data_IF_082585950996
#
_entry.id   IF_082585950996
#
_cell.length_a   1.000
_cell.length_b   1.000
_cell.length_c   1.000
_cell.angle_alpha   90.00
_cell.angle_beta   90.00
_cell.angle_gamma   90.00
#
_symmetry.space_group_name_H-M   'P 1'
#
loop_
_entity.id
_entity.type
_entity.pdbx_description
1 polymer ?
#
# COMPACT_ATOMS: atom_id res chain seq x y z
N UNK A 1 -5.77 -68.36 -29.03
CA UNK A 1 -6.50 -67.34 -28.38
C UNK A 1 -5.84 -66.35 -27.03
N UNK A 2 -5.25 -65.56 -27.54
CA UNK A 2 -4.42 -64.38 -26.72
C UNK A 2 -3.43 -63.26 -27.71
N UNK A 3 -4.47 -62.68 -28.08
CA UNK A 3 -3.91 -61.61 -28.66
C UNK A 3 -4.77 -60.53 -28.72
N UNK A 4 -5.95 -60.35 -27.29
CA UNK A 4 -6.70 -58.93 -27.41
C UNK A 4 -6.79 -58.50 -25.97
N UNK A 5 -5.20 -58.49 -25.36
CA UNK A 5 -5.22 -57.96 -24.31
C UNK A 5 -4.46 -56.81 -23.53
N UNK A 6 -3.31 -56.10 -25.07
CA UNK A 6 -2.10 -55.89 -24.63
C UNK A 6 -2.52 -54.26 -25.99
N UNK A 7 -3.88 -53.98 -25.85
CA UNK A 7 -4.34 -52.99 -26.70
C UNK A 7 -5.16 -51.93 -25.83
N UNK A 8 -5.46 -52.32 -24.57
CA UNK A 8 -6.44 -51.55 -23.49
C UNK A 8 -6.04 -51.01 -22.84
N UNK A 9 -4.25 -51.42 -21.97
CA UNK A 9 -3.29 -50.31 -21.22
C UNK A 9 -2.63 -49.24 -21.74
N UNK A 10 -3.16 -49.18 -23.16
CA UNK A 10 -1.98 -48.01 -23.43
C UNK A 10 -3.05 -46.43 -24.18
N UNK A 11 -4.35 -46.92 -23.83
CA UNK A 11 -5.22 -45.71 -23.45
C UNK A 11 -5.45 -45.33 -21.99
N UNK A 12 -5.30 -45.79 -21.21
CA UNK A 12 -5.45 -45.35 -19.60
C UNK A 12 -4.16 -44.52 -19.22
N UNK A 13 -3.44 -44.41 -19.97
CA UNK A 13 -2.26 -43.22 -19.49
C UNK A 13 -2.11 -42.28 -20.39
N UNK A 14 -3.01 -41.83 -21.35
CA UNK A 14 -2.80 -40.77 -21.76
C UNK A 14 -4.01 -39.30 -21.42
N UNK A 15 -4.70 -39.73 -20.66
CA UNK A 15 -5.49 -38.82 -20.14
C UNK A 15 -5.58 -38.34 -18.59
N UNK A 16 -3.71 -38.54 -17.94
CA UNK A 16 -3.71 -38.42 -16.52
C UNK A 16 -2.80 -37.16 -16.91
N UNK A 17 -2.26 -36.41 -17.96
CA UNK A 17 -1.63 -35.22 -17.88
C UNK A 17 -2.20 -34.58 -18.59
N UNK A 18 -2.72 -33.33 -18.09
CA UNK A 18 -3.23 -32.02 -18.31
C UNK A 18 -4.60 -31.61 -17.49
N UNK A 19 -4.64 -31.93 -16.11
CA UNK A 19 -5.00 -31.38 -15.19
C UNK A 19 -3.62 -30.48 -14.51
N UNK A 20 -3.36 -29.14 -15.72
CA UNK A 20 -3.15 -28.01 -15.29
C UNK A 20 -4.53 -27.55 -14.24
N UNK A 21 -4.01 -27.61 -12.87
CA UNK A 21 -5.12 -26.51 -12.00
C UNK A 21 -4.77 -25.33 -12.85
N UNK A 22 -5.28 -24.71 -13.50
CA UNK A 22 -5.40 -23.30 -13.75
C UNK A 22 -6.11 -23.19 -12.34
N UNK A 23 -5.15 -23.11 -11.06
CA UNK A 23 -5.31 -22.44 -10.30
C UNK A 23 -5.65 -20.89 -10.90
N UNK A 24 -6.89 -20.80 -11.09
CA UNK A 24 -7.53 -19.37 -11.28
C UNK A 24 -7.13 -18.70 -10.06
N UNK A 25 -5.96 -17.92 -9.68
CA UNK A 25 -5.73 -16.64 -8.79
C UNK A 25 -6.64 -16.03 -9.14
N UNK A 26 -8.04 -16.14 -8.53
CA UNK A 26 -9.00 -14.89 -8.33
C UNK A 26 -8.10 -14.03 -6.85
N UNK A 27 -7.07 -13.97 -7.28
CA UNK A 27 -6.69 -12.68 -6.44
C UNK A 27 -6.91 -11.24 -6.96
N UNK A 28 -8.83 -11.69 -6.37
CA UNK A 28 -9.25 -10.25 -5.99
C UNK A 28 -8.90 -9.94 -4.52
N UNK A 29 -7.45 -8.93 -4.73
CA UNK A 29 -7.40 -8.22 -3.92
C UNK A 29 -8.67 -7.65 -3.51
N UNK A 30 -9.17 -8.58 -2.06
CA UNK A 30 -10.19 -7.65 -1.34
C UNK A 30 -9.89 -5.76 -1.48
N UNK A 31 -10.55 -5.18 -2.12
CA UNK A 31 -10.36 -3.99 -2.70
C UNK A 31 -10.12 -3.28 -1.39
N UNK A 32 -9.21 -2.91 -0.89
CA UNK A 32 -8.57 -2.04 0.43
C UNK A 32 -9.77 -0.74 0.43
N UNK A 33 -9.77 -0.30 1.62
CA UNK A 33 -10.63 0.64 1.61
C UNK A 33 -9.94 2.21 1.09
N UNK A 34 -8.96 2.34 1.73
CA UNK A 34 -7.67 3.15 1.19
C UNK A 34 -6.96 3.30 0.07
N UNK A 35 -6.69 4.38 -0.53
CA UNK A 35 -5.48 4.78 -1.77
C UNK A 35 -4.23 4.03 -1.16
N UNK A 36 -3.40 3.57 -2.39
CA UNK A 36 -1.89 2.88 -1.68
C UNK A 36 -1.00 4.32 -0.52
N UNK A 37 -1.16 5.44 -0.30
CA UNK A 37 -0.79 6.07 0.09
C UNK A 37 -0.96 6.27 1.43
N UNK A 38 -1.83 5.13 1.60
CA UNK A 38 -1.86 5.07 3.14
C UNK A 38 -1.71 3.85 3.24
N UNK A 39 -0.83 3.17 3.49
CA UNK A 39 0.37 2.18 3.88
C UNK A 39 1.13 2.15 5.63
N UNK A 40 1.50 0.81 5.84
CA UNK A 40 2.55 0.14 6.55
C UNK A 40 3.43 1.15 6.29
N UNK A 41 4.22 1.82 7.78
CA UNK A 41 5.05 2.29 8.02
C UNK A 41 5.21 4.33 7.64
N UNK A 42 4.03 4.48 7.16
CA UNK A 42 3.87 6.11 6.97
C UNK A 42 3.49 6.94 8.34
N UNK A 43 4.03 8.37 7.33
CA UNK A 43 3.72 9.87 8.62
C UNK A 43 2.62 10.46 8.01
N UNK A 44 2.12 10.56 9.35
CA UNK A 44 1.00 11.73 8.92
C UNK A 44 1.57 12.78 9.74
N UNK A 45 0.89 14.11 8.64
CA UNK A 45 1.51 15.69 9.00
C UNK A 45 1.06 15.51 10.97
N UNK A 46 2.21 16.32 12.08
CA UNK A 46 1.61 16.49 12.97
C UNK A 46 1.17 17.72 13.06
N UNK A 47 0.05 17.91 14.15
CA UNK A 47 -0.53 19.78 14.19
C UNK A 47 -1.07 19.86 13.37
N UNK A 48 -1.68 19.31 12.38
CA UNK A 48 -2.98 19.61 11.65
C UNK A 48 -3.78 18.70 11.86
N UNK A 49 -4.76 19.16 10.86
CA UNK A 49 -5.94 18.19 10.59
C UNK A 49 -5.54 17.16 9.36
N UNK A 50 -6.03 15.66 9.55
CA UNK A 50 -5.32 15.30 8.85
C UNK A 50 -6.86 14.07 8.15
N UNK A 51 -6.61 14.89 6.75
CA UNK A 51 -8.13 14.00 6.09
C UNK A 51 -7.54 12.51 5.63
N UNK A 52 -8.43 11.54 5.78
CA UNK A 52 -7.97 9.85 5.26
C UNK A 52 -9.03 9.81 4.56
N UNK A 53 -8.87 9.20 3.29
CA UNK A 53 -9.97 9.10 2.41
C UNK A 53 -10.02 7.39 1.69
N UNK A 54 -10.85 7.48 1.05
CA UNK A 54 -10.84 5.92 -0.02
C UNK A 54 -12.25 5.43 -0.58
N UNK A 55 -12.31 4.56 -0.53
CA UNK A 55 -13.59 3.98 -1.70
C UNK A 55 -14.45 2.75 -0.74
N UNK A 56 -15.60 2.65 -0.50
CA UNK A 56 -16.00 1.88 -0.17
C UNK A 56 -17.60 1.93 -0.77
N UNK A 57 -18.21 1.06 -0.64
CA UNK A 57 -20.05 0.54 -1.06
C UNK A 57 -20.64 1.72 -0.79
N UNK A 58 -21.50 2.20 -1.41
CA UNK A 58 -22.32 3.63 -0.97
C UNK A 58 -22.80 2.99 -0.13
N UNK A 59 -23.09 4.09 0.52
CA UNK A 59 -24.01 4.23 2.39
C UNK A 59 -23.27 3.40 2.96
N UNK A 60 -22.22 2.84 2.99
CA UNK A 60 -21.22 2.23 4.22
C UNK A 60 -21.08 3.23 5.23
N UNK A 61 -21.17 2.60 6.32
CA UNK A 61 -20.31 3.53 7.29
C UNK A 61 -19.07 3.43 7.27
N UNK A 62 -18.01 4.37 7.50
CA UNK A 62 -16.57 3.98 7.78
C UNK A 62 -15.96 4.66 8.80
N UNK A 63 -15.90 3.87 9.83
CA UNK A 63 -15.04 4.39 11.20
C UNK A 63 -13.67 3.91 11.17
N UNK A 64 -12.76 5.62 11.10
CA UNK A 64 -11.53 5.43 11.37
C UNK A 64 -10.40 5.61 12.62
N UNK A 65 -9.86 4.80 13.46
CA UNK A 65 -9.95 5.03 14.83
C UNK A 65 -8.51 5.12 14.88
N UNK A 66 -7.33 5.84 15.04
CA UNK A 66 -6.14 6.42 15.48
C UNK A 66 -5.55 6.73 16.74
N UNK A 67 -4.93 5.96 17.75
CA UNK A 67 -4.59 6.04 18.65
C UNK A 67 -5.94 6.61 20.01
N UNK A 68 -6.85 5.99 19.63
CA UNK A 68 -7.85 5.58 20.49
C UNK A 68 -8.79 7.03 20.37
N UNK A 69 -8.31 7.93 19.29
CA UNK A 69 -9.41 8.93 18.49
C UNK A 69 -10.24 8.32 17.39
N UNK A 70 -11.63 8.58 17.30
CA UNK A 70 -12.14 7.72 16.25
C UNK A 70 -13.56 9.05 16.05
N UNK A 71 -13.30 8.56 14.51
CA UNK A 71 -14.34 9.59 13.42
C UNK A 71 -14.67 8.68 12.53
N UNK A 72 -16.13 9.20 12.13
CA UNK A 72 -16.70 7.95 11.29
C UNK A 72 -17.59 8.92 10.14
N UNK A 73 -17.89 8.37 9.35
CA UNK A 73 -17.99 8.77 7.77
C UNK A 73 -18.92 7.88 6.91
N UNK A 74 -19.70 8.09 6.34
CA UNK A 74 -21.26 7.79 5.40
C UNK A 74 -20.40 8.01 3.69
N UNK A 75 -20.43 6.43 3.07
CA UNK A 75 -19.43 6.63 1.62
C UNK A 75 -20.53 7.53 0.90
N UNK A 76 -20.33 7.93 0.10
CA UNK A 76 -21.10 9.08 -1.29
C UNK A 76 -21.45 7.85 -2.63
N UNK A 77 -22.81 8.32 -3.03
CA UNK A 77 -23.33 7.58 -4.04
C UNK A 77 -21.91 7.03 -5.27
N UNK A 78 -21.14 7.43 -5.39
CA UNK A 78 -19.68 7.46 -6.02
C UNK A 78 -18.58 6.59 -5.47
N UNK A 79 -19.50 6.04 -4.30
CA UNK A 79 -18.54 5.46 -3.19
C UNK A 79 -17.62 5.74 -3.03
N UNK A 80 -16.96 7.36 -2.90
CA UNK A 80 -16.13 8.09 -1.91
C UNK A 80 -16.80 8.08 -0.94
N UNK A 81 -15.68 8.17 0.48
CA UNK A 81 -15.65 8.34 1.76
C UNK A 81 -14.15 9.23 1.79
N UNK A 82 -14.12 10.16 3.02
CA UNK A 82 -13.55 10.86 3.82
C UNK A 82 -13.83 11.11 5.38
N UNK A 83 -12.36 11.13 6.10
CA UNK A 83 -12.63 11.43 7.45
C UNK A 83 -11.35 12.47 8.43
N UNK A 84 -12.02 13.28 8.93
CA UNK A 84 -11.04 14.69 9.35
C UNK A 84 -10.63 14.08 10.76
N UNK A 85 -9.54 13.65 10.88
CA UNK A 85 -8.83 13.68 11.99
C UNK A 85 -8.15 14.56 12.38
N UNK A 86 -8.18 14.49 13.73
CA UNK A 86 -8.01 15.95 14.46
C UNK A 86 -6.69 16.06 14.47
N UNK A 87 -5.47 16.82 14.72
CA UNK A 87 -4.47 17.60 15.48
C UNK A 87 -3.87 16.79 15.94
N UNK A 88 -2.99 15.95 15.82
CA UNK A 88 -1.92 14.85 16.82
C UNK A 88 -0.77 15.71 16.89
N UNK A 89 0.26 15.73 18.28
CA UNK A 89 1.36 15.79 18.38
C UNK A 89 2.45 14.86 17.98
N UNK A 90 3.53 14.86 17.44
CA UNK A 90 4.64 14.09 17.24
C UNK A 90 4.50 13.18 17.88
N UNK A 91 4.79 11.65 17.66
CA UNK A 91 5.16 10.67 18.26
C UNK A 91 4.82 9.21 17.53
N UNK A 92 4.50 8.05 17.91
CA UNK A 92 4.15 6.63 17.70
C UNK A 92 5.43 6.06 18.13
N UNK A 93 5.25 4.22 17.79
CA UNK A 93 4.08 4.09 16.52
C UNK A 93 3.02 3.78 16.67
N UNK A 94 1.44 4.28 16.04
CA UNK A 94 0.54 3.76 16.30
C UNK A 94 -0.02 3.30 15.55
N UNK A 95 -1.82 2.67 15.70
CA UNK A 95 -1.88 1.79 14.45
C UNK A 95 -3.30 2.38 14.17
N UNK A 96 -3.30 2.59 12.75
CA UNK A 96 -4.96 2.74 12.38
C UNK A 96 -5.48 1.82 11.94
N UNK A 97 -6.95 2.10 12.45
CA UNK A 97 -7.65 0.53 11.80
C UNK A 97 -8.91 1.78 11.36
N UNK A 98 -9.89 0.89 10.36
CA UNK A 98 -10.72 1.15 9.46
C UNK A 98 -11.53 0.31 9.65
N UNK A 99 -12.94 0.46 9.53
CA UNK A 99 -13.62 -0.02 10.18
C UNK A 99 -14.94 0.24 9.38
N UNK A 100 -15.09 -0.97 8.18
CA UNK A 100 -16.86 -1.00 7.97
C UNK A 100 -17.69 -2.40 8.11
N UNK A 101 -17.93 -2.73 6.48
CA UNK A 101 -18.53 -4.02 6.14
C UNK A 101 -16.93 -4.83 6.31
N UNK A 102 -15.59 -4.01 5.85
CA UNK A 102 -14.70 -4.75 6.15
C UNK A 102 -13.35 -4.24 7.43
N UNK A 103 -12.15 -4.94 7.61
CA UNK A 103 -11.61 -4.24 8.63
C UNK A 103 -10.14 -4.04 7.72
N UNK A 104 -9.71 -3.03 7.89
CA UNK A 104 -8.37 -2.86 7.50
C UNK A 104 -7.20 -2.20 8.32
N UNK A 105 -6.64 -2.86 8.53
CA UNK A 105 -5.07 -2.20 9.20
C UNK A 105 -4.14 -1.50 8.85
N UNK A 106 -3.36 -0.74 9.44
CA UNK A 106 -2.18 -0.10 8.99
C UNK A 106 -1.46 0.26 10.08
N UNK A 107 -0.42 -0.34 9.59
CA UNK A 107 0.55 -0.75 11.31
C UNK A 107 1.68 0.24 11.20
N UNK A 108 2.43 0.88 12.60
CA UNK A 108 3.36 1.77 12.65
C UNK A 108 3.58 3.16 11.60
N UNK A 109 2.79 3.76 12.19
CA UNK A 109 2.48 4.91 12.02
C UNK A 109 2.77 5.97 12.93
N UNK A 110 3.22 6.94 12.31
CA UNK A 110 4.11 8.09 12.78
C UNK A 110 3.35 9.19 12.68
N UNK A 111 3.38 10.31 13.64
CA UNK A 111 2.86 11.24 13.46
C UNK A 111 4.24 12.09 13.43
N UNK A 112 4.44 13.63 12.32
CA UNK A 112 5.81 13.99 12.38
C UNK A 112 5.76 14.95 11.32
N UNK A 113 6.96 15.45 11.08
CA UNK A 113 6.66 16.70 9.81
C UNK A 113 7.27 15.64 7.94
N UNK A 114 5.86 16.24 7.42
CA UNK A 114 6.41 15.44 6.14
C UNK A 114 6.62 16.50 4.76
N UNK A 115 7.80 16.54 4.36
CA UNK A 115 7.99 16.74 3.69
C UNK A 115 7.83 15.96 2.12
N UNK A 116 7.48 17.41 1.34
CA UNK A 116 7.06 16.90 -0.32
C UNK A 116 8.12 17.30 -1.11
N UNK A 117 9.04 16.21 -1.44
CA UNK A 117 10.18 16.69 -2.13
C UNK A 117 9.84 16.13 -4.07
N UNK A 118 9.68 17.62 -4.72
CA UNK A 118 9.28 17.48 -5.91
C UNK A 118 10.39 18.35 -6.73
N UNK A 119 10.42 18.16 -8.12
CA UNK A 119 11.44 18.69 -9.12
C UNK A 119 12.04 18.25 -10.10
N UNK A 120 13.25 18.63 -10.88
CA UNK A 120 13.93 17.78 -11.79
C UNK A 120 15.12 16.71 -11.71
N UNK A 121 15.52 16.85 -12.73
CA UNK A 121 17.11 15.68 -12.33
C UNK A 121 17.58 15.97 -11.07
N UNK A 122 17.27 16.67 -10.89
CA UNK A 122 18.85 16.87 -9.60
C UNK A 122 17.86 15.95 -8.44
N UNK A 123 16.57 16.09 -8.48
CA UNK A 123 15.59 15.27 -7.33
C UNK A 123 15.76 13.61 -7.80
N UNK A 124 16.15 13.22 -8.47
CA UNK A 124 16.30 11.78 -8.58
C UNK A 124 17.90 11.44 -8.55
N UNK A 125 18.59 12.77 -8.14
CA UNK A 125 20.50 12.02 -8.62
C UNK A 125 20.35 11.48 -6.63
N UNK A 126 21.22 10.42 -7.01
CA UNK A 126 20.84 8.91 -5.96
C UNK A 126 21.97 9.63 -5.19
N UNK A 127 22.05 9.60 -3.98
CA UNK A 127 22.74 9.96 -2.78
C UNK A 127 24.10 8.78 -3.14
N UNK A 128 24.16 7.90 -3.64
CA UNK A 128 25.18 6.56 -3.87
C UNK A 128 26.14 6.87 -4.80
N UNK A 129 25.72 7.80 -5.66
CA UNK A 129 26.28 8.79 -6.78
C UNK A 129 27.27 9.72 -6.00
N UNK A 130 27.01 10.38 -5.05
CA UNK A 130 27.58 11.73 -4.34
C UNK A 130 28.42 10.91 -3.34
N UNK A 131 28.06 9.92 -2.84
CA UNK A 131 29.15 9.02 -1.28
C UNK A 131 29.95 8.78 -2.03
N UNK A 132 30.39 8.01 -3.16
CA UNK A 132 30.91 7.73 -3.92
C UNK A 132 32.46 8.12 -3.53
N UNK A 133 32.44 9.87 -3.84
CA UNK A 133 33.65 10.64 -4.10
C UNK A 133 34.30 10.68 -2.76
N UNK A 134 34.36 9.78 -1.63
CA UNK A 134 34.77 9.93 -0.36
C UNK A 134 34.84 10.95 0.11
N UNK A 135 33.80 12.04 0.33
CA UNK A 135 33.90 12.87 0.79
C UNK A 135 32.45 12.76 1.63
N UNK A 136 31.83 11.70 1.86
CA UNK A 136 30.17 11.91 2.62
C UNK A 136 30.30 10.48 3.00
N UNK A 137 31.30 9.59 2.98
CA UNK A 137 30.77 8.62 4.00
C UNK A 137 30.80 7.95 5.13
N UNK A 138 31.04 9.35 6.08
CA UNK A 138 30.90 9.35 7.95
C UNK A 138 29.04 9.65 7.57
N UNK A 139 28.80 10.86 6.53
CA UNK A 139 27.00 11.26 6.61
C UNK A 139 26.22 9.75 6.35
N UNK A 140 26.74 9.18 5.54
CA UNK A 140 25.67 7.81 5.38
C UNK A 140 25.56 6.95 6.58
N UNK A 141 26.72 7.05 7.25
CA UNK A 141 26.07 6.64 8.70
C UNK A 141 25.58 6.96 9.50
N UNK A 142 25.64 8.53 9.71
CA UNK A 142 24.56 9.21 10.70
C UNK A 142 23.10 9.13 9.77
N UNK A 143 23.15 8.80 8.42
CA UNK A 143 21.69 8.65 7.86
C UNK A 143 20.98 7.50 8.15
N UNK A 144 21.87 6.29 7.94
CA UNK A 144 21.32 5.06 8.31
C UNK A 144 20.83 4.92 9.99
N UNK A 145 21.57 5.74 10.44
CA UNK A 145 21.19 5.37 12.45
C UNK A 145 20.07 6.19 12.64
N UNK A 146 18.77 6.62 11.42
CA UNK A 146 17.54 7.61 11.93
C UNK A 146 16.45 6.72 11.15
N UNK A 147 15.99 5.68 12.32
CA UNK A 147 14.51 5.05 12.30
C UNK A 147 13.70 5.70 12.35
N UNK A 148 13.37 6.80 12.39
CA UNK A 148 12.02 7.82 12.32
C UNK A 148 12.00 8.76 11.24
N UNK A 149 12.75 8.52 9.79
CA UNK A 149 13.04 9.03 8.48
C UNK A 149 12.94 8.01 8.03
N UNK A 150 11.65 8.11 7.17
CA UNK A 150 10.80 7.32 6.52
C UNK A 150 10.70 7.97 5.15
N UNK A 151 10.87 7.57 3.72
CA UNK A 151 10.93 8.04 2.14
C UNK A 151 9.31 7.03 1.59
N UNK A 152 8.46 7.67 0.85
CA UNK A 152 7.77 7.30 -0.14
C UNK A 152 7.98 8.09 -1.14
N UNK A 153 8.31 6.85 -2.15
CA UNK A 153 8.54 7.51 -3.48
C UNK A 153 7.15 7.05 -4.91
N UNK A 154 7.01 8.02 -5.09
CA UNK A 154 6.04 7.74 -6.72
C UNK A 154 6.88 7.82 -7.69
N UNK A 155 6.70 6.95 -8.42
CA UNK A 155 7.22 6.65 -9.55
C UNK A 155 6.78 7.24 -10.35
N UNK A 156 7.00 7.43 -11.42
CA UNK A 156 6.90 8.59 -12.64
C UNK A 156 5.88 7.55 -13.50
N UNK A 157 4.86 8.23 -13.91
CA UNK A 157 3.86 8.10 -14.44
C UNK A 157 4.00 9.03 -16.09
N UNK A 158 3.81 8.40 -17.28
CA UNK A 158 3.89 9.43 -18.06
C UNK A 158 2.52 9.57 -18.63
N UNK A 159 1.89 10.42 -18.42
CA UNK A 159 0.18 10.23 -18.91
C UNK A 159 0.12 11.73 -19.69
N UNK A 160 -1.11 11.67 -20.54
CA UNK A 160 -1.00 13.33 -21.34
C UNK A 160 -2.41 13.68 -20.59
N UNK A 161 -2.64 12.68 -19.33
CA UNK A 161 -3.94 13.51 -18.83
C UNK A 161 -3.81 13.45 -17.14
N UNK A 162 -4.39 13.99 -16.40
CA UNK A 162 -4.29 14.10 -14.74
C UNK A 162 -4.62 12.93 -14.48
N UNK A 163 -4.10 12.34 -13.81
CA UNK A 163 -4.24 10.87 -13.10
C UNK A 163 -4.64 10.97 -11.42
N UNK A 164 -5.87 10.99 -11.14
CA UNK A 164 -6.27 10.98 -9.90
C UNK A 164 -6.07 10.31 -9.17
N UNK A 165 -5.66 9.17 -9.12
CA UNK A 165 -4.85 7.63 -8.42
C UNK A 165 -3.68 7.96 -8.37
N UNK A 166 -2.99 7.48 -6.89
CA UNK A 166 -1.86 7.42 -6.93
C UNK A 166 -1.26 5.85 -7.14
#
# INVERSE_FOLDING_TARGET
MIRYFTLLLFFGLAFWCCEDKIESLSYFSEKDYTDNIFCDNMVLQREVTVNIYGTADEGEIITVTIDGTENSTTTDSLGQWSVDMPPHTAGGPYTMQIQGNRNEIINNILYGDVWLCSGQSNMEYQLKKIINKNQYSDKLAEVKALPDVRMLIIHHVKSRERQDTI
#
